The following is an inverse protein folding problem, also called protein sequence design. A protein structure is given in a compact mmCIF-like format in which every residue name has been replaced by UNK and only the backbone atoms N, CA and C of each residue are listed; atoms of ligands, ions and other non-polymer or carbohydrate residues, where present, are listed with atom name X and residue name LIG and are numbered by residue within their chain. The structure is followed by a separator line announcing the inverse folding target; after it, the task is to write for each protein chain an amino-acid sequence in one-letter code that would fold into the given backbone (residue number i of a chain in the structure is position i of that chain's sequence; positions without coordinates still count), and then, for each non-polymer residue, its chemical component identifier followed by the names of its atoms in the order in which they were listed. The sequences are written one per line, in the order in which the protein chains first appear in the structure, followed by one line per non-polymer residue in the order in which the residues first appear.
data_IF_642942844215
#
_entry.id   IF_642942844215
#
_cell.length_a   1.000
_cell.length_b   1.000
_cell.length_c   1.000
_cell.angle_alpha   90.00
_cell.angle_beta   90.00
_cell.angle_gamma   90.00
#
_symmetry.space_group_name_H-M   'P 1'
#
loop_
_entity.id
_entity.type
_entity.pdbx_description
1 polymer ?
#
# COMPACT_ATOMS: atom_id res chain seq x y z
N UNK A 1 16.57 2.21 11.30
CA UNK A 1 15.40 2.20 10.58
C UNK A 1 14.05 1.86 11.35
N UNK A 2 13.20 3.13 11.48
CA UNK A 2 12.01 3.43 12.11
C UNK A 2 11.02 2.98 11.32
N UNK A 3 10.20 2.43 12.09
CA UNK A 3 8.97 2.03 10.77
C UNK A 3 8.31 2.85 10.20
N UNK A 4 8.45 4.31 10.26
CA UNK A 4 8.09 5.58 9.07
C UNK A 4 9.07 5.49 7.85
N UNK A 5 9.86 5.08 8.49
CA UNK A 5 10.92 5.03 6.73
C UNK A 5 10.69 4.00 6.42
N UNK A 6 10.69 2.83 6.77
CA UNK A 6 10.13 1.32 5.95
C UNK A 6 8.78 1.58 5.39
N UNK A 7 7.73 2.45 6.08
CA UNK A 7 6.57 2.67 5.13
C UNK A 7 6.68 3.21 4.20
N UNK A 8 7.45 4.39 4.02
CA UNK A 8 7.53 5.87 3.17
C UNK A 8 8.45 4.60 2.33
N UNK A 9 9.42 4.18 2.21
CA UNK A 9 9.93 3.79 1.05
C UNK A 9 9.01 2.70 0.26
N UNK A 10 8.19 2.10 0.86
CA UNK A 10 7.49 1.23 0.49
C UNK A 10 6.17 2.56 -0.77
N UNK A 11 5.81 3.08 0.08
CA UNK A 11 4.95 4.71 -0.50
C UNK A 11 5.48 4.89 -1.85
N UNK A 12 6.82 5.19 -1.73
CA UNK A 12 7.69 5.46 -2.72
C UNK A 12 7.63 4.78 -4.21
N UNK A 13 7.72 2.84 -4.05
CA UNK A 13 7.77 1.93 -4.80
C UNK A 13 6.15 2.31 -5.52
N UNK A 14 5.42 2.13 -4.62
CA UNK A 14 3.54 2.57 -4.58
C UNK A 14 3.40 4.00 -5.83
N UNK A 15 4.15 4.56 -5.81
CA UNK A 15 3.81 6.25 -6.26
C UNK A 15 4.65 6.04 -8.16
N UNK A 16 5.67 5.44 -7.96
CA UNK A 16 6.45 5.00 -8.65
C UNK A 16 5.81 3.98 -10.06
N UNK A 17 5.24 2.66 -9.30
CA UNK A 17 4.68 2.05 -10.80
C UNK A 17 3.35 2.78 -10.88
N UNK A 18 2.65 3.06 -10.11
CA UNK A 18 1.53 3.78 -10.67
C UNK A 18 2.01 4.80 -11.87
N UNK A 19 2.86 5.99 -11.76
CA UNK A 19 3.35 6.50 -12.47
C UNK A 19 3.60 5.83 -14.04
N UNK A 20 4.47 5.11 -13.83
CA UNK A 20 5.10 3.88 -14.51
C UNK A 20 3.74 3.62 -15.49
N UNK A 21 2.85 2.81 -14.66
CA UNK A 21 1.73 2.03 -15.35
C UNK A 21 0.61 3.22 -16.13
N UNK A 22 0.31 4.37 -15.92
CA UNK A 22 -0.24 5.57 -16.68
C UNK A 22 0.65 6.01 -17.49
N UNK A 23 1.92 5.82 -18.13
CA UNK A 23 2.23 5.59 -19.32
C UNK A 23 2.28 4.57 -20.03
N UNK A 24 1.49 3.55 -19.93
CA UNK A 24 1.66 2.31 -20.73
C UNK A 24 0.31 2.39 -21.32
N UNK A 25 0.09 1.46 -22.51
CA UNK A 25 -0.82 1.21 -23.48
C UNK A 25 -1.28 0.18 -23.45
N UNK A 26 -2.55 0.03 -23.84
CA UNK A 26 -3.21 -1.63 -24.53
C UNK A 26 -2.72 -2.45 -23.31
N UNK A 27 -2.70 -3.63 -23.53
CA UNK A 27 -2.61 -5.19 -23.86
C UNK A 27 -1.20 -5.69 -23.88
N UNK A 28 -0.02 -4.29 -23.49
CA UNK A 28 1.12 -4.98 -23.98
C UNK A 28 1.80 -6.02 -22.67
N UNK A 29 3.41 -6.23 -23.19
CA UNK A 29 3.61 -6.90 -21.71
C UNK A 29 4.16 -6.12 -20.94
N UNK A 30 4.77 -5.07 -21.01
CA UNK A 30 4.60 -3.65 -20.38
C UNK A 30 3.63 -3.69 -19.00
N UNK A 31 2.59 -3.69 -19.58
CA UNK A 31 1.34 -3.25 -18.80
C UNK A 31 0.98 -4.32 -17.66
N UNK A 32 1.40 -5.33 -18.43
CA UNK A 32 0.78 -6.64 -17.65
C UNK A 32 1.94 -6.81 -16.22
N UNK A 33 2.97 -6.98 -16.78
CA UNK A 33 3.91 -6.75 -15.73
C UNK A 33 4.17 -5.92 -14.58
N UNK A 34 3.86 -4.68 -15.11
CA UNK A 34 3.74 -3.11 -14.12
C UNK A 34 2.37 -3.27 -13.01
N UNK A 35 1.32 -3.87 -13.86
CA UNK A 35 0.36 -3.86 -13.05
C UNK A 35 0.80 -5.04 -11.95
N UNK A 36 1.19 -6.02 -12.40
CA UNK A 36 1.21 -7.46 -11.46
C UNK A 36 2.22 -6.86 -10.09
N UNK A 37 3.50 -6.13 -10.79
CA UNK A 37 4.08 -5.43 -9.19
C UNK A 37 2.91 -4.67 -8.53
N UNK A 38 2.63 -3.59 -9.21
CA UNK A 38 1.70 -2.83 -8.50
C UNK A 38 0.64 -3.63 -7.70
N UNK A 39 0.18 -4.58 -8.00
CA UNK A 39 -0.76 -5.29 -7.36
C UNK A 39 0.12 -5.87 -6.37
N UNK A 40 0.54 -6.80 -6.16
CA UNK A 40 1.91 -7.03 -5.37
C UNK A 40 2.15 -6.50 -4.11
N UNK A 41 2.74 -5.26 -4.62
CA UNK A 41 2.85 -4.23 -3.75
C UNK A 41 1.88 -4.04 -2.66
N UNK A 42 0.76 -3.72 -3.35
CA UNK A 42 -0.06 -3.02 -2.11
C UNK A 42 -0.83 -4.42 -1.94
N UNK A 43 -1.14 -4.66 -2.40
CA UNK A 43 -1.26 -6.18 -1.02
C UNK A 43 -0.53 -6.74 -0.19
N UNK A 44 0.58 -6.75 -0.27
CA UNK A 44 1.46 -7.13 0.88
C UNK A 44 1.73 -6.34 1.78
N UNK A 45 1.65 -4.83 1.00
CA UNK A 45 2.01 -3.86 1.87
C UNK A 45 0.99 -3.68 3.02
N UNK A 46 -0.76 -4.18 2.39
CA UNK A 46 -2.04 -3.75 2.98
C UNK A 46 -1.78 -4.84 4.22
N UNK A 47 -1.42 -6.01 3.89
CA UNK A 47 -1.28 -7.08 5.09
C UNK A 47 -0.29 -6.65 6.12
N UNK A 48 1.20 -6.54 5.82
CA UNK A 48 2.29 -5.97 6.47
C UNK A 48 2.08 -4.81 7.37
N UNK A 49 0.90 -3.46 7.10
CA UNK A 49 0.73 -2.90 7.79
C UNK A 49 0.20 -3.05 9.38
N UNK A 50 -1.19 -3.65 8.07
CA UNK A 50 -2.28 -4.55 9.34
C UNK A 50 -1.46 -4.94 10.68
N UNK A 51 -0.77 -6.24 10.03
CA UNK A 51 -0.46 -6.79 10.99
C UNK A 51 0.78 -6.27 12.16
N UNK A 52 1.59 -5.33 11.56
CA UNK A 52 2.71 -4.94 12.12
C UNK A 52 2.66 -3.67 12.51
N UNK A 53 1.93 -2.87 12.06
CA UNK A 53 1.88 -1.49 12.88
C UNK A 53 0.23 -0.65 13.03
N UNK A 54 -1.02 -1.20 11.98
CA UNK A 54 -2.08 -1.12 12.83
C UNK A 54 -2.63 -1.81 13.83
N UNK A 55 -1.98 -3.09 13.98
CA UNK A 55 -2.79 -3.82 15.49
C UNK A 55 -1.69 -2.85 16.52
N UNK A 56 -1.10 -2.15 16.88
CA UNK A 56 -0.97 -1.89 17.68
C UNK A 56 -1.18 -0.47 18.15
N UNK A 57 -1.94 0.10 16.98
CA UNK A 57 -2.35 1.60 17.02
C UNK A 57 -3.93 1.56 17.45
N UNK A 58 -4.45 0.02 16.97
CA UNK A 58 -5.74 -0.14 16.85
C UNK A 58 -6.26 0.18 18.73
N UNK A 59 -5.23 -0.29 19.46
CA UNK A 59 -5.02 -0.21 21.16
C UNK A 59 -5.49 0.93 21.36
N UNK A 60 -4.94 2.14 21.18
CA UNK A 60 -4.52 3.59 21.58
C UNK A 60 -5.69 4.38 21.31
N UNK A 61 -6.16 5.32 22.16
CA UNK A 61 -7.22 5.85 21.94
C UNK A 61 -7.23 7.26 20.72
N UNK A 62 -5.92 7.53 21.03
CA UNK A 62 -5.58 8.55 20.34
C UNK A 62 -4.93 8.46 18.26
N UNK A 63 -4.83 6.90 17.94
CA UNK A 63 -4.94 6.49 16.85
C UNK A 63 -5.91 5.51 16.50
N UNK A 64 -6.91 5.22 17.39
CA UNK A 64 -7.77 3.94 17.41
C UNK A 64 -8.75 4.40 15.46
N UNK A 65 -9.29 5.79 15.54
CA UNK A 65 -9.82 6.16 14.65
C UNK A 65 -9.07 6.17 13.27
N UNK A 66 -7.71 6.97 13.33
CA UNK A 66 -7.16 6.86 12.46
C UNK A 66 -6.66 5.48 11.88
N UNK A 67 -6.42 4.31 12.56
CA UNK A 67 -6.22 3.27 11.94
C UNK A 67 -7.21 2.97 11.32
N UNK A 68 -8.54 2.82 11.87
CA UNK A 68 -9.75 2.42 11.31
C UNK A 68 -9.96 2.62 9.99
N UNK A 69 -9.87 4.13 9.80
CA UNK A 69 -10.00 4.87 8.47
C UNK A 69 -8.87 4.54 7.69
N UNK A 70 -7.75 4.36 8.09
CA UNK A 70 -7.13 3.93 6.87
C UNK A 70 -6.78 2.26 6.38
N UNK A 71 -7.76 1.02 7.33
CA UNK A 71 -7.96 -0.08 7.32
C UNK A 71 -9.34 0.07 6.38
N UNK A 72 -10.28 0.93 6.48
CA UNK A 72 -11.41 1.14 5.42
C UNK A 72 -10.42 2.01 4.01
N UNK A 73 -9.54 2.29 3.85
CA UNK A 73 -8.86 2.95 2.90
C UNK A 73 -8.18 1.62 2.07
N UNK A 74 -7.71 0.63 2.95
CA UNK A 74 -7.15 -0.49 2.03
C UNK A 74 -8.30 -1.53 1.41
N UNK A 75 -8.86 -1.50 2.12
CA UNK A 75 -10.64 -2.11 1.61
C UNK A 75 -11.03 -1.29 0.38
N UNK A 76 -11.28 -0.20 0.29
CA UNK A 76 -11.50 0.32 -1.01
C UNK A 76 -10.82 0.07 -2.06
N UNK A 77 -9.24 0.07 -1.69
CA UNK A 77 -8.10 -0.30 -2.90
C UNK A 77 -8.26 -1.68 -3.33
N UNK A 78 -8.62 -2.43 -2.57
CA UNK A 78 -8.58 -3.69 -3.20
C UNK A 78 -9.92 -3.64 -4.16
N UNK A 79 -11.07 -2.97 -3.78
CA UNK A 79 -12.10 -2.79 -4.66
C UNK A 79 -11.95 -2.34 -6.45
N UNK A 80 -10.81 -1.56 -6.29
CA UNK A 80 -10.47 -0.92 -7.20
C UNK A 80 -9.77 -1.67 -7.86
N UNK A 81 -8.43 -2.56 -7.51
CA UNK A 81 -7.72 -3.67 -7.91
C UNK A 81 -8.76 -4.15 -8.35
N UNK A 82 -9.86 -4.91 -7.61
CA UNK A 82 -10.78 -6.27 -8.09
C UNK A 82 -11.35 -5.53 -9.64
N UNK A 83 -11.58 -4.09 -9.46
CA UNK A 83 -12.44 -3.49 -10.89
C UNK A 83 -11.32 -3.46 -12.29
N UNK A 84 -9.73 -3.13 -11.79
CA UNK A 84 -8.80 -3.13 -12.99
C UNK A 84 -8.62 -5.06 -13.33
N UNK A 85 -9.13 -5.60 -12.40
CA UNK A 85 -8.73 -7.16 -13.06
C UNK A 85 -9.53 -7.63 -13.50
N UNK A 86 -10.90 -6.88 -13.87
CA UNK A 86 -12.23 -7.44 -14.54
C UNK A 86 -12.41 -6.46 -15.58
N UNK A 87 -11.50 -5.69 -16.03
CA UNK A 87 -11.60 -4.97 -17.22
C UNK A 87 -10.54 -5.03 -17.80
N UNK A 88 -10.59 -5.49 -19.46
CA UNK A 88 -9.87 -5.46 -20.95
C UNK A 88 -8.94 -4.55 -20.59
N UNK A 89 -7.26 -4.65 -20.59
CA UNK A 89 -6.22 -4.27 -20.66
C UNK A 89 -6.18 -3.16 -21.64
N UNK A 90 -6.86 -3.68 -22.84
CA UNK A 90 -6.84 -3.05 -24.50
C UNK A 90 -8.23 -1.63 -24.17
N UNK A 91 -8.73 -2.10 -23.30
CA UNK A 91 -9.82 -0.79 -23.43
C UNK A 91 -9.48 0.36 -22.69
N UNK A 92 -10.11 1.61 -23.36
CA UNK A 92 -9.81 2.97 -22.83
C UNK A 92 -10.47 3.34 -21.25
N UNK A 93 -12.02 1.83 -20.67
CA UNK A 93 -12.04 2.23 -19.27
C UNK A 93 -10.56 1.16 -18.08
N UNK A 94 -9.51 0.64 -18.87
CA UNK A 94 -8.95 0.26 -17.73
C UNK A 94 -7.65 1.88 -17.17
N UNK A 95 -7.43 2.05 -18.00
CA UNK A 95 -6.76 3.41 -17.80
C UNK A 95 -7.65 4.49 -16.83
N UNK A 96 -9.02 4.37 -17.16
CA UNK A 96 -9.93 5.07 -16.12
C UNK A 96 -9.73 4.66 -15.02
N UNK A 97 -9.70 3.30 -14.81
CA UNK A 97 -9.86 2.87 -13.51
C UNK A 97 -8.73 2.79 -12.30
N UNK A 98 -7.14 2.76 -13.10
CA UNK A 98 -6.45 3.44 -13.14
C UNK A 98 -5.92 4.46 -12.25
N UNK A 99 -6.39 5.66 -12.99
CA UNK A 99 -6.56 6.95 -12.46
C UNK A 99 -7.47 7.14 -11.28
N UNK A 100 -8.30 6.09 -10.81
CA UNK A 100 -9.46 6.41 -9.73
C UNK A 100 -8.54 5.67 -8.63
N UNK A 101 -7.50 4.36 -9.03
CA UNK A 101 -7.25 3.76 -7.99
C UNK A 101 -5.93 4.79 -7.53
N UNK A 102 -4.77 5.61 -8.74
CA UNK A 102 -4.01 6.40 -8.65
C UNK A 102 -4.81 7.44 -7.19
N UNK A 103 -5.61 8.32 -7.52
CA UNK A 103 -6.07 9.14 -7.02
C UNK A 103 -6.42 8.58 -5.49
N UNK A 104 -7.13 7.75 -5.39
CA UNK A 104 -7.32 6.86 -4.19
C UNK A 104 -6.00 6.70 -3.16
N UNK A 105 -4.95 6.15 -4.08
CA UNK A 105 -3.31 5.39 -3.27
C UNK A 105 -2.86 7.09 -3.00
N UNK A 106 -2.60 7.46 -3.41
CA UNK A 106 -2.45 9.66 -3.04
C UNK A 106 -2.54 9.51 -2.14
N UNK A 107 -4.01 9.60 -2.19
CA UNK A 107 -4.66 10.49 -0.84
C UNK A 107 -4.33 9.70 0.27
N UNK A 108 -4.55 8.33 0.27
CA UNK A 108 -4.47 6.94 1.77
C UNK A 108 -2.76 7.96 1.91
N UNK A 109 -1.46 7.64 0.62
CA UNK A 109 -0.52 7.66 1.24
C UNK A 109 -0.64 9.17 1.85
N UNK A 110 -0.59 10.84 1.37
CA UNK A 110 -0.93 11.65 2.05
C UNK A 110 -0.90 11.93 3.11
N UNK A 111 -2.59 10.97 3.93
CA UNK A 111 -3.09 11.64 4.70
C UNK A 111 -2.14 10.38 5.91
N UNK A 112 -1.68 9.61 5.68
CA UNK A 112 -0.92 8.36 6.50
C UNK A 112 0.58 9.47 6.78
N UNK A 113 0.99 10.07 5.80
CA UNK A 113 2.63 10.65 6.20
C UNK A 113 2.27 11.89 6.62
N UNK A 114 1.09 12.69 6.49
CA UNK A 114 1.31 14.38 6.78
C UNK A 114 0.20 14.08 8.32
N UNK A 115 -0.69 13.04 8.38
CA UNK A 115 -1.45 12.90 9.94
C UNK A 115 -0.88 12.07 10.75
N UNK A 116 -1.16 10.42 10.13
CA UNK A 116 -1.29 9.37 11.16
C UNK A 116 -0.01 9.20 11.73
N UNK A 117 1.12 9.34 10.82
CA UNK A 117 2.43 9.01 11.43
C UNK A 117 2.98 9.82 12.35
N UNK A 118 2.57 11.52 12.23
CA UNK A 118 2.40 12.36 13.50
C UNK A 118 1.94 11.64 14.41
N UNK A 119 0.65 11.77 14.57
CA UNK A 119 -0.02 11.00 16.07
C UNK A 119 0.93 9.93 15.94
N UNK A 120 0.67 8.49 15.33
CA UNK A 120 1.72 7.29 15.45
C UNK A 120 3.26 7.48 16.54
N UNK A 121 3.90 8.32 16.00
CA UNK A 121 5.04 8.96 16.40
C UNK A 121 4.87 9.64 18.22
N UNK A 122 4.15 10.35 18.20
CA UNK A 122 3.64 10.51 19.93
C UNK A 122 3.36 9.36 20.84
N UNK A 123 2.79 8.51 20.16
CA UNK A 123 2.67 7.37 21.12
C UNK A 123 3.60 6.19 20.89
N UNK A 124 3.98 5.86 20.29
CA UNK A 124 5.29 5.25 19.91
C UNK A 124 6.83 5.48 20.57
N UNK A 125 7.36 4.72 21.17
CA UNK A 125 8.75 5.51 21.54
C UNK A 125 9.72 4.87 20.98
N UNK A 126 11.20 5.20 20.58
CA UNK A 126 12.24 5.20 19.48
C UNK A 126 12.54 3.12 19.54
N UNK A 127 12.27 2.37 20.79
CA UNK A 127 12.48 1.05 20.61
C UNK A 127 11.03 0.43 19.88
N UNK A 128 10.02 0.58 20.21
CA UNK A 128 8.85 0.62 19.34
C UNK A 128 9.07 0.51 18.10
N UNK A 129 9.24 1.85 17.42
CA UNK A 129 9.52 2.33 15.78
C UNK A 129 10.59 1.39 15.05
N UNK A 130 11.43 0.80 15.73
CA UNK A 130 12.37 0.20 15.22
C UNK A 130 11.95 -1.56 15.18
N UNK A 131 11.67 -2.04 16.52
CA UNK A 131 10.86 -3.43 16.32
C UNK A 131 10.03 -3.46 14.97
N UNK A 132 8.63 -2.65 15.15
CA UNK A 132 7.80 -2.24 13.89
C UNK A 132 8.36 -2.47 13.03
N UNK A 133 9.50 -1.67 12.30
CA UNK A 133 10.17 -1.54 11.03
C UNK A 133 10.52 -2.58 10.95
N UNK A 134 11.51 -3.62 11.88
CA UNK A 134 12.32 -4.76 11.56
C UNK A 134 10.91 -6.00 11.03
N UNK A 135 9.84 -6.11 11.80
CA UNK A 135 8.67 -6.90 12.08
C UNK A 135 8.04 -6.71 10.41
N UNK A 136 7.88 -5.51 9.93
CA UNK A 136 7.04 -4.81 8.90
C UNK A 136 8.06 -5.72 7.32
N UNK A 137 9.00 -5.24 7.68
CA UNK A 137 9.88 -5.27 6.85
C UNK A 137 10.02 -7.04 6.80
N UNK A 138 10.46 -7.97 7.67
CA UNK A 138 10.10 -9.45 7.71
C UNK A 138 8.90 -9.78 6.88
N UNK A 139 7.74 -9.44 7.47
CA UNK A 139 6.91 -9.60 6.62
C UNK A 139 6.23 -9.25 5.24
N UNK A 140 7.01 -8.13 4.63
CA UNK A 140 7.06 -7.56 3.45
C UNK A 140 7.89 -8.89 2.34
N UNK A 141 9.38 -9.43 2.71
CA UNK A 141 9.51 -10.10 2.46
C UNK A 141 9.36 -11.21 2.39
N UNK A 142 8.37 -12.03 3.16
CA UNK A 142 7.95 -12.55 3.13
C UNK A 142 6.54 -13.01 2.45
N UNK A 143 5.65 -11.93 2.19
CA UNK A 143 4.71 -11.89 1.60
C UNK A 143 5.37 -11.51 -0.26
N UNK A 144 6.21 -11.01 -0.45
CA UNK A 144 6.71 -11.10 -1.82
C UNK A 144 6.86 -12.38 -2.09
N UNK A 145 7.75 -13.05 -1.08
CA UNK A 145 7.89 -14.22 -1.42
C UNK A 145 6.88 -15.56 -1.93
N UNK A 146 6.25 -15.31 -1.31
CA UNK A 146 5.00 -16.30 -1.27
C UNK A 146 4.41 -15.78 -2.44
N UNK A 147 4.41 -14.56 -2.96
CA UNK A 147 3.54 -14.01 -4.45
C UNK A 147 4.61 -14.59 -5.56
N UNK A 148 5.68 -14.65 -5.48
CA UNK A 148 6.65 -15.69 -6.42
C UNK A 148 6.65 -16.63 -6.35
N UNK A 149 6.54 -17.72 -5.26
CA UNK A 149 6.24 -19.20 -5.39
C UNK A 149 4.82 -19.21 -5.96
N UNK A 150 3.53 -18.16 -6.07
CA UNK A 150 2.55 -18.47 -6.73
C UNK A 150 2.15 -18.31 -7.74
N UNK A 151 3.02 -17.26 -8.31
CA UNK A 151 2.78 -16.39 -9.67
C UNK A 151 3.87 -17.98 -10.51
#
# INVERSE_FOLDING_TARGET
MKIFEALRQDHEKQRLLLKILAETSGNTAARREYYEALKTQLESHAIAEERHFYTHLLEKDATVDLTRHGIAEHHEIDELLGNLDETDMSSPAWLRHLKTLQEKVEHHLADEEQEFFQVAGNVLNDSQKTKLANAYREEMKKELDEEKVTA
#
